data_IF_172895700169
#
_entry.id   IF_172895700169
#
_cell.length_a   1.000
_cell.length_b   1.000
_cell.length_c   1.000
_cell.angle_alpha   90.00
_cell.angle_beta   90.00
_cell.angle_gamma   90.00
#
_symmetry.space_group_name_H-M   'P 1'
#
loop_
_entity.id
_entity.type
_entity.pdbx_description
1 polymer ?
#
# COMPACT_ATOMS: atom_id res chain seq x y z
N UNK A 1 37.71 11.77 17.39
CA UNK A 1 37.92 10.85 17.78
C UNK A 1 36.79 10.14 18.29
N UNK A 2 35.89 9.56 17.61
CA UNK A 2 35.38 8.71 18.50
C UNK A 2 34.60 8.14 17.17
N UNK A 3 34.23 6.74 17.00
CA UNK A 3 34.13 5.60 16.13
C UNK A 3 32.73 5.62 15.88
N UNK A 4 32.10 5.76 15.29
CA UNK A 4 30.35 5.52 15.00
C UNK A 4 30.20 3.59 13.84
N UNK A 5 29.69 2.96 14.99
CA UNK A 5 29.63 1.43 14.98
C UNK A 5 28.27 1.45 14.23
N UNK A 6 28.86 1.20 12.66
CA UNK A 6 27.55 0.70 11.23
C UNK A 6 27.08 -0.84 12.11
N UNK A 7 25.93 -1.37 12.04
CA UNK A 7 25.07 -2.34 12.58
C UNK A 7 24.85 -2.90 11.09
N UNK A 8 25.78 -4.15 10.80
CA UNK A 8 25.00 -5.06 9.48
C UNK A 8 23.63 -6.06 9.94
N UNK A 9 22.64 -6.03 9.44
CA UNK A 9 22.17 -7.04 10.22
C UNK A 9 22.01 -8.23 8.45
N UNK A 10 22.80 -9.19 8.63
CA UNK A 10 22.99 -9.84 7.62
C UNK A 10 21.81 -11.08 8.52
N UNK A 11 21.00 -11.44 7.25
CA UNK A 11 20.44 -12.69 7.08
C UNK A 11 21.13 -13.96 7.41
N UNK A 12 20.84 -15.11 8.32
CA UNK A 12 21.81 -15.82 7.94
C UNK A 12 20.47 -17.08 7.83
N UNK A 13 21.56 -18.02 6.79
CA UNK A 13 20.68 -18.77 5.75
C UNK A 13 21.00 -20.03 6.95
N UNK A 14 20.11 -20.89 7.01
CA UNK A 14 20.35 -22.24 8.01
C UNK A 14 19.34 -23.27 6.12
N UNK A 15 20.53 -23.82 5.74
CA UNK A 15 20.12 -25.36 5.28
C UNK A 15 20.81 -25.82 6.36
N UNK A 16 19.32 -27.10 6.29
CA UNK A 16 19.81 -28.51 6.02
C UNK A 16 18.72 -29.65 6.15
N UNK A 17 18.47 -30.63 5.18
CA UNK A 17 18.08 -31.39 5.12
C UNK A 17 16.62 -32.35 3.99
N UNK A 18 17.53 -33.03 2.77
CA UNK A 18 16.76 -33.65 1.94
C UNK A 18 15.62 -34.12 2.00
N UNK A 19 14.21 -33.75 1.33
CA UNK A 19 13.71 -34.98 0.63
C UNK A 19 12.95 -34.31 -0.49
N UNK A 20 13.45 -35.54 -1.95
CA UNK A 20 12.74 -35.55 -3.48
C UNK A 20 11.38 -35.14 -3.03
N UNK A 21 10.66 -34.19 -3.63
CA UNK A 21 9.30 -34.87 -4.64
C UNK A 21 9.49 -33.72 -5.42
N UNK A 22 9.30 -34.22 -6.99
CA UNK A 22 8.86 -33.30 -8.05
C UNK A 22 7.94 -32.34 -8.14
N UNK A 23 7.78 -31.19 -7.89
CA UNK A 23 6.34 -30.41 -8.67
C UNK A 23 6.79 -29.49 -9.03
N UNK A 24 6.51 -28.89 -10.11
CA UNK A 24 7.20 -27.67 -10.92
C UNK A 24 6.92 -26.50 -10.08
N UNK A 25 7.51 -25.99 -10.22
CA UNK A 25 7.73 -24.06 -9.95
C UNK A 25 7.62 -23.61 -10.51
N UNK A 26 6.41 -23.04 -10.88
CA UNK A 26 6.11 -21.72 -11.66
C UNK A 26 6.87 -20.67 -10.85
N UNK A 27 7.54 -20.03 -11.08
CA UNK A 27 8.46 -18.48 -10.12
C UNK A 27 7.07 -18.12 -10.26
N UNK A 28 6.78 -17.87 -9.21
CA UNK A 28 6.08 -16.71 -8.45
C UNK A 28 7.08 -15.39 -8.04
N UNK A 29 7.17 -14.48 -9.24
CA UNK A 29 7.91 -13.45 -8.32
C UNK A 29 7.64 -12.56 -7.01
N UNK A 30 8.12 -12.73 -5.90
CA UNK A 30 7.40 -12.15 -4.72
C UNK A 30 8.41 -10.89 -4.98
N UNK A 31 7.37 -9.82 -5.22
CA UNK A 31 7.41 -8.49 -5.66
C UNK A 31 7.58 -8.29 -3.81
N UNK A 32 8.52 -7.77 -3.69
CA UNK A 32 9.13 -7.45 -2.26
C UNK A 32 8.50 -5.79 -2.09
N UNK A 33 6.96 -5.56 -1.95
CA UNK A 33 7.10 -4.09 -2.04
C UNK A 33 7.71 -3.48 -0.71
N UNK A 34 8.32 -2.64 -0.88
CA UNK A 34 9.06 -1.50 -0.06
C UNK A 34 7.87 -0.54 0.41
N UNK A 35 7.33 -1.03 1.62
CA UNK A 35 6.60 -0.43 2.53
C UNK A 35 7.05 1.46 2.66
N UNK A 36 7.82 2.03 1.93
CA UNK A 36 7.59 3.33 2.64
C UNK A 36 6.72 3.12 3.90
N UNK A 37 6.45 3.87 4.73
CA UNK A 37 6.56 3.90 6.25
C UNK A 37 5.95 6.19 5.47
N UNK A 38 5.44 6.60 4.96
CA UNK A 38 4.85 8.06 4.95
C UNK A 38 4.78 8.42 5.70
N UNK A 39 5.50 9.09 6.78
CA UNK A 39 5.15 9.79 7.72
C UNK A 39 4.84 11.15 7.13
N UNK A 40 4.11 12.09 8.14
CA UNK A 40 3.81 13.45 7.56
C UNK A 40 4.72 14.75 6.44
N UNK A 41 6.27 14.33 6.54
CA UNK A 41 6.80 14.97 5.70
C UNK A 41 6.86 14.97 4.05
N UNK A 42 6.17 13.87 3.42
CA UNK A 42 5.68 14.38 1.72
C UNK A 42 4.56 15.50 1.62
N UNK A 43 3.91 15.47 2.44
CA UNK A 43 2.98 16.32 2.35
C UNK A 43 3.40 17.47 2.80
N UNK A 44 4.13 18.13 3.97
CA UNK A 44 4.62 19.14 4.45
C UNK A 44 5.58 19.68 3.23
N UNK A 45 6.15 18.59 2.64
CA UNK A 45 7.12 19.67 1.48
C UNK A 45 6.13 20.06 0.27
N UNK A 46 4.75 19.05 0.21
CA UNK A 46 3.75 19.54 -1.13
C UNK A 46 3.60 20.82 -0.97
N UNK A 47 2.55 20.43 0.25
CA UNK A 47 2.04 22.41 1.25
C UNK A 47 3.08 23.34 0.99
N UNK A 48 4.87 23.40 1.42
CA UNK A 48 5.33 24.20 1.40
C UNK A 48 5.54 24.43 -0.50
N UNK A 49 5.84 23.40 -1.02
CA UNK A 49 5.71 24.09 -2.82
C UNK A 49 4.73 24.61 -3.39
N UNK A 50 2.90 24.51 -2.76
CA UNK A 50 2.42 24.91 -3.19
C UNK A 50 2.23 26.39 -2.85
N UNK A 51 2.70 26.58 -1.56
CA UNK A 51 3.05 28.28 -1.19
C UNK A 51 3.66 28.93 -1.51
N UNK A 52 5.01 28.53 -2.04
CA UNK A 52 6.43 28.92 -2.78
C UNK A 52 5.95 29.23 -4.02
N UNK A 53 4.77 28.16 -5.18
CA UNK A 53 4.46 28.91 -5.99
C UNK A 53 3.37 30.25 -6.01
N UNK A 54 2.36 29.55 -4.94
CA UNK A 54 1.45 31.51 -4.92
C UNK A 54 2.40 32.25 -4.52
N UNK A 55 3.37 32.64 -3.93
CA UNK A 55 3.93 33.73 -3.32
C UNK A 55 4.91 34.14 -4.93
N UNK A 56 5.21 33.30 -5.87
CA UNK A 56 5.90 33.36 -6.84
C UNK A 56 4.70 34.23 -7.93
N UNK A 57 3.63 33.69 -7.90
CA UNK A 57 2.47 33.95 -8.95
C UNK A 57 1.82 35.06 -8.15
N UNK A 58 1.65 35.53 -7.19
CA UNK A 58 0.83 36.77 -6.78
C UNK A 58 2.00 38.12 -6.59
N UNK A 59 3.15 37.69 -5.78
CA UNK A 59 3.92 38.73 -5.19
C UNK A 59 5.13 39.28 -7.02
N UNK A 60 4.78 40.49 -7.10
CA UNK A 60 5.50 41.53 -7.85
C UNK A 60 6.81 41.37 -7.84
N UNK A 61 7.07 40.28 -8.07
CA UNK A 61 8.99 40.07 -7.87
C UNK A 61 9.40 40.17 -9.19
N UNK A 62 10.92 40.47 -9.24
CA UNK A 62 11.65 40.41 -10.46
C UNK A 62 11.48 39.01 -11.25
N UNK A 63 11.21 39.09 -12.59
CA UNK A 63 11.20 38.17 -13.21
C UNK A 63 12.54 36.69 -12.99
N UNK A 64 13.42 37.26 -12.60
CA UNK A 64 14.74 35.94 -12.44
C UNK A 64 14.43 35.60 -10.85
N UNK A 65 13.88 36.11 -10.13
CA UNK A 65 13.26 35.61 -8.87
C UNK A 65 11.92 34.80 -8.05
N UNK A 66 10.96 35.02 -9.68
CA UNK A 66 9.90 34.25 -9.94
C UNK A 66 10.39 33.35 -10.03
N UNK A 67 10.89 32.94 -10.99
CA UNK A 67 11.54 31.99 -11.98
C UNK A 67 11.99 30.76 -11.02
N UNK A 68 13.21 31.40 -9.91
CA UNK A 68 13.53 30.74 -9.16
C UNK A 68 12.72 30.27 -8.07
N UNK A 69 12.30 30.84 -7.37
CA UNK A 69 10.98 30.39 -6.78
C UNK A 69 9.64 29.42 -7.66
N UNK A 70 9.59 29.37 -8.44
CA UNK A 70 9.19 28.15 -9.35
C UNK A 70 9.69 26.88 -9.55
N UNK A 71 11.05 27.43 -9.79
CA UNK A 71 11.86 26.53 -9.76
C UNK A 71 11.82 25.86 -8.38
N UNK A 72 11.89 25.77 -7.54
CA UNK A 72 12.31 25.84 -6.05
C UNK A 72 10.64 24.89 -5.74
N UNK A 73 10.25 25.53 -5.95
CA UNK A 73 8.46 24.92 -5.69
C UNK A 73 8.22 23.35 -6.77
N UNK A 74 8.89 23.65 -7.63
CA UNK A 74 8.57 22.38 -8.70
C UNK A 74 9.42 21.40 -7.85
N UNK A 75 10.74 21.16 -7.45
CA UNK A 75 11.96 20.39 -7.01
C UNK A 75 11.45 19.88 -5.40
N UNK A 76 10.84 21.36 -4.48
CA UNK A 76 10.28 21.07 -3.22
C UNK A 76 8.64 19.66 -3.19
N UNK A 77 7.59 20.14 -3.88
CA UNK A 77 6.23 19.59 -4.28
C UNK A 77 6.53 18.69 -5.20
N UNK A 78 7.47 18.52 -5.84
CA UNK A 78 7.39 17.38 -6.92
C UNK A 78 8.84 16.14 -6.29
N UNK A 79 9.09 16.53 -5.20
CA UNK A 79 10.16 15.90 -4.85
C UNK A 79 9.97 14.00 -4.55
N UNK A 80 8.72 14.03 -4.04
CA UNK A 80 8.16 12.10 -4.38
C UNK A 80 7.99 12.07 -5.86
N UNK A 81 7.43 12.52 -6.47
CA UNK A 81 7.06 11.87 -8.05
C UNK A 81 8.17 11.63 -8.95
N UNK A 82 9.20 13.26 -8.70
CA UNK A 82 10.43 12.96 -9.29
C UNK A 82 11.75 11.98 -8.82
N UNK A 83 11.77 11.77 -7.85
CA UNK A 83 12.60 10.40 -7.17
C UNK A 83 11.87 8.64 -6.91
N UNK A 84 10.50 8.94 -7.26
CA UNK A 84 10.14 7.61 -7.59
C UNK A 84 10.22 7.59 -9.20
N UNK A 85 10.02 8.45 -9.85
CA UNK A 85 9.88 8.21 -11.58
C UNK A 85 11.30 8.09 -12.27
N UNK A 86 12.71 8.93 -11.33
CA UNK A 86 14.02 8.49 -11.83
C UNK A 86 14.48 7.23 -11.20
N UNK A 87 13.98 6.72 -9.79
CA UNK A 87 14.36 6.08 -8.30
C UNK A 87 14.37 4.47 -9.13
N UNK A 88 12.81 4.22 -9.17
CA UNK A 88 11.63 2.88 -9.16
C UNK A 88 12.59 2.78 -10.98
N UNK A 89 12.34 3.77 -11.85
CA UNK A 89 12.66 3.38 -13.21
C UNK A 89 14.43 3.16 -13.21
N UNK A 90 14.91 3.68 -12.58
CA UNK A 90 16.69 2.97 -12.42
C UNK A 90 16.70 1.79 -11.71
N UNK A 91 16.06 1.23 -10.98
CA UNK A 91 16.37 0.04 -9.79
C UNK A 91 15.38 -0.98 -10.54
N UNK A 92 14.33 -0.75 -11.28
CA UNK A 92 13.34 -1.80 -11.78
C UNK A 92 14.30 -2.28 -13.39
N UNK A 93 15.18 -1.14 -13.80
CA UNK A 93 16.08 -1.11 -15.55
C UNK A 93 17.20 -2.07 -14.99
N UNK A 94 17.46 -2.00 -14.19
CA UNK A 94 19.00 -2.51 -13.35
C UNK A 94 18.68 -4.17 -13.05
N UNK A 95 17.67 -4.18 -12.25
CA UNK A 95 17.03 -5.74 -11.67
C UNK A 95 16.74 -6.29 -12.44
N UNK A 96 16.11 -5.90 -13.87
CA UNK A 96 15.34 -6.48 -15.30
C UNK A 96 16.47 -6.89 -16.30
N UNK A 97 17.57 -5.89 -16.11
CA UNK A 97 18.62 -5.56 -17.48
C UNK A 97 17.94 -5.38 -18.73
N UNK A 98 17.10 -4.53 -18.92
CA UNK A 98 15.88 -4.13 -19.52
C UNK A 98 15.54 -2.42 -18.91
N UNK A 99 15.81 -1.39 -20.33
CA UNK A 99 14.96 -0.24 -19.80
C UNK A 99 13.23 -0.49 -19.37
N UNK A 100 13.29 -0.33 -17.83
CA UNK A 100 12.10 -0.63 -17.63
C UNK A 100 11.24 0.12 -16.84
N UNK A 101 10.52 1.54 -17.94
CA UNK A 101 10.36 2.94 -17.25
C UNK A 101 8.91 3.16 -16.62
N UNK A 102 8.81 3.46 -15.55
CA UNK A 102 6.90 3.73 -15.11
C UNK A 102 6.65 5.29 -15.47
N UNK A 103 5.68 5.33 -15.00
CA UNK A 103 4.61 6.03 -15.47
C UNK A 103 4.97 7.84 -14.90
N UNK A 104 5.73 7.60 -13.96
CA UNK A 104 6.14 9.25 -13.35
C UNK A 104 7.23 9.63 -14.22
N UNK A 105 7.98 8.68 -14.89
CA UNK A 105 9.20 9.38 -16.19
C UNK A 105 8.80 9.93 -17.20
N UNK A 106 7.42 10.18 -17.43
CA UNK A 106 6.94 11.07 -18.64
C UNK A 106 6.48 12.38 -17.76
N UNK A 107 6.18 12.47 -16.44
CA UNK A 107 5.42 14.02 -15.66
C UNK A 107 7.25 14.42 -15.24
N UNK A 108 8.16 13.87 -15.18
CA UNK A 108 9.63 14.38 -14.98
C UNK A 108 10.04 14.87 -15.82
N UNK A 109 10.02 14.00 -16.96
CA UNK A 109 10.53 14.75 -18.25
C UNK A 109 9.77 15.54 -19.08
N UNK A 110 8.47 15.83 -19.11
CA UNK A 110 7.66 16.93 -19.04
C UNK A 110 7.76 18.29 -18.60
N UNK A 111 8.01 18.24 -16.99
CA UNK A 111 8.72 19.30 -16.16
C UNK A 111 9.72 20.03 -16.37
N UNK A 112 11.00 18.83 -16.78
CA UNK A 112 12.12 19.40 -17.40
C UNK A 112 12.24 20.19 -18.54
N UNK A 113 11.37 19.42 -19.77
CA UNK A 113 11.21 20.27 -20.79
C UNK A 113 10.67 21.73 -20.77
N UNK A 114 9.43 21.84 -19.58
CA UNK A 114 9.21 22.72 -19.52
C UNK A 114 10.33 24.22 -19.02
N UNK A 115 11.28 23.71 -17.96
CA UNK A 115 12.21 24.58 -17.26
C UNK A 115 13.30 24.58 -18.76
N UNK A 116 13.72 23.78 -19.42
CA UNK A 116 14.31 23.95 -20.94
C UNK A 116 13.72 24.80 -21.57
N UNK A 117 13.04 25.05 -21.38
CA UNK A 117 11.97 26.19 -22.53
C UNK A 117 11.90 27.47 -21.97
N UNK A 118 11.97 27.42 -20.66
CA UNK A 118 12.04 28.84 -19.84
C UNK A 118 10.48 29.01 -19.26
N UNK A 119 9.74 28.00 -19.33
CA UNK A 119 8.18 28.11 -19.00
C UNK A 119 8.02 27.24 -17.33
N UNK A 120 8.61 28.05 -17.01
CA UNK A 120 8.96 27.88 -15.59
C UNK A 120 8.00 27.42 -14.19
N UNK A 121 6.50 28.38 -14.86
CA UNK A 121 5.28 28.50 -14.46
C UNK A 121 4.19 27.28 -14.42
N UNK A 122 4.32 27.05 -15.71
CA UNK A 122 4.28 25.61 -16.24
C UNK A 122 4.51 24.52 -15.73
N UNK A 123 5.59 24.19 -15.88
CA UNK A 123 6.29 23.43 -15.22
C UNK A 123 5.91 23.05 -13.90
N UNK A 124 6.23 23.96 -13.29
CA UNK A 124 5.60 24.04 -11.74
C UNK A 124 4.19 23.40 -11.59
N UNK A 125 3.34 24.44 -12.13
CA UNK A 125 1.96 24.10 -12.04
C UNK A 125 1.92 22.59 -12.63
N UNK A 126 2.57 22.50 -13.28
CA UNK A 126 2.34 20.50 -14.02
C UNK A 126 2.57 19.84 -12.68
N UNK A 127 4.04 19.70 -12.47
CA UNK A 127 4.40 19.01 -11.01
C UNK A 127 3.28 19.21 -9.87
N UNK A 128 2.62 20.42 -9.46
CA UNK A 128 1.56 20.58 -8.18
C UNK A 128 0.78 19.95 -8.52
N UNK A 129 0.22 19.91 -9.96
CA UNK A 129 -1.35 18.87 -10.14
C UNK A 129 -0.94 17.46 -9.70
N UNK A 130 0.25 17.08 -10.61
CA UNK A 130 0.81 15.47 -10.79
C UNK A 130 0.80 15.33 -8.97
N UNK A 131 1.56 15.76 -8.27
CA UNK A 131 2.34 15.54 -6.92
C UNK A 131 0.64 15.93 -6.03
N UNK A 132 -0.63 16.39 -6.31
CA UNK A 132 -1.50 16.42 -5.57
C UNK A 132 -2.25 15.36 -5.77
N UNK A 133 -2.51 15.08 -7.52
CA UNK A 133 -3.46 13.83 -7.47
C UNK A 133 -2.42 12.41 -7.04
N UNK A 134 -1.56 12.59 -6.71
CA UNK A 134 -0.71 11.17 -6.59
C UNK A 134 -0.95 10.57 -4.86
N UNK A 135 -1.09 12.10 -4.22
CA UNK A 135 -1.54 12.16 -2.66
C UNK A 135 -3.22 11.93 -2.33
N UNK A 136 -3.82 12.43 -3.67
CA UNK A 136 -5.06 11.49 -3.33
C UNK A 136 -5.41 10.39 -3.47
N UNK A 137 -4.68 10.04 -4.60
CA UNK A 137 -4.50 8.04 -5.21
C UNK A 137 -3.82 7.47 -3.62
N UNK A 138 -3.02 8.09 -2.92
CA UNK A 138 -2.46 7.30 -2.07
C UNK A 138 -3.50 7.35 -0.22
N UNK A 139 -4.18 8.66 -0.68
CA UNK A 139 -4.72 8.58 0.37
C UNK A 139 -6.37 7.55 0.25
N UNK A 140 -6.60 7.54 -1.07
CA UNK A 140 -8.22 6.66 -0.88
C UNK A 140 -7.18 4.86 -0.56
N UNK A 141 -5.86 4.50 -1.41
CA UNK A 141 -5.38 3.31 -1.13
C UNK A 141 -4.92 2.88 0.22
N UNK A 142 -4.64 4.41 1.48
CA UNK A 142 -4.41 4.13 2.67
C UNK A 142 -5.57 4.10 3.76
N UNK A 143 -6.61 4.42 3.25
CA UNK A 143 -8.10 4.56 3.74
C UNK A 143 -8.69 2.74 4.05
N UNK A 144 -8.70 2.08 2.83
CA UNK A 144 -9.19 0.73 2.57
C UNK A 144 -7.83 -0.28 3.05
N UNK A 145 -6.26 -0.25 3.48
CA UNK A 145 -6.01 -0.82 4.05
C UNK A 145 -5.82 -0.57 5.77
N UNK A 146 -6.19 0.86 6.29
CA UNK A 146 -6.98 0.96 7.41
C UNK A 146 -7.87 0.30 8.38
N UNK A 147 -8.88 -0.21 7.02
CA UNK A 147 -10.16 -1.10 7.69
C UNK A 147 -9.78 -2.36 7.90
N UNK A 148 -9.20 -2.57 6.95
CA UNK A 148 -8.63 -4.46 7.54
C UNK A 148 -7.52 -4.41 8.78
N UNK A 149 -6.53 -3.19 8.63
CA UNK A 149 -5.74 -3.33 10.00
C UNK A 149 -6.83 -3.61 10.95
N UNK A 150 -7.56 -2.40 11.34
CA UNK A 150 -8.90 -2.72 12.27
C UNK A 150 -9.10 -4.47 12.62
N UNK A 151 -9.58 -4.96 11.54
CA UNK A 151 -9.89 -6.20 11.67
C UNK A 151 -9.04 -7.08 12.35
N UNK A 152 -7.95 -6.53 11.81
CA UNK A 152 -6.53 -7.87 12.83
C UNK A 152 -6.81 -7.38 14.00
N UNK A 153 -6.42 -6.47 14.57
CA UNK A 153 -6.85 -5.60 15.42
C UNK A 153 -7.67 -6.25 16.97
N UNK A 154 -8.86 -7.28 15.94
CA UNK A 154 -9.70 -7.85 16.86
C UNK A 154 -9.98 -9.53 17.22
N UNK A 155 -8.47 -9.93 16.81
CA UNK A 155 -7.96 -10.98 17.19
C UNK A 155 -7.48 -10.97 18.88
N UNK A 156 -7.85 -11.74 19.81
CA UNK A 156 -7.29 -11.94 21.06
C UNK A 156 -5.67 -12.19 21.28
N UNK A 157 -5.25 -11.20 22.09
CA UNK A 157 -3.69 -11.89 22.09
C UNK A 157 -3.41 -13.01 23.35
N UNK A 158 -4.26 -12.71 23.87
CA UNK A 158 -4.05 -13.42 25.52
C UNK A 158 -4.91 -14.28 25.88
N UNK A 159 -5.31 -15.28 26.86
CA UNK A 159 -6.50 -15.96 27.22
C UNK A 159 -5.88 -16.63 28.79
N UNK A 160 -6.99 -17.13 29.72
CA UNK A 160 -6.63 -17.38 30.72
C UNK A 160 -6.95 -18.89 30.78
N UNK A 161 -5.60 -19.14 30.88
CA UNK A 161 -5.53 -21.34 30.77
C UNK A 161 -5.54 -21.55 32.49
N UNK A 162 -6.43 -22.75 32.59
CA UNK A 162 -6.32 -23.50 33.47
C UNK A 162 -4.92 -24.16 33.58
N UNK A 163 -4.51 -24.25 34.51
CA UNK A 163 -3.15 -24.52 34.94
C UNK A 163 -3.74 -26.31 36.16
N UNK A 164 -2.25 -26.90 35.77
CA UNK A 164 -2.77 -28.26 36.58
C UNK A 164 -3.16 -28.11 37.98
N UNK A 165 -2.88 -27.29 38.75
CA UNK A 165 -2.90 -26.48 40.19
C UNK A 165 -4.80 -26.03 40.20
N UNK A 166 -5.07 -25.61 39.04
CA UNK A 166 -6.53 -25.62 38.63
C UNK A 166 -7.07 -24.51 39.01
N UNK A 167 -5.59 -23.03 39.27
CA UNK A 167 -5.83 -22.01 39.31
C UNK A 167 -5.71 -21.53 37.47
N UNK A 168 -6.01 -19.76 37.05
CA UNK A 168 -5.97 -19.73 35.64
C UNK A 168 -4.72 -18.89 35.80
N UNK A 169 -3.91 -19.03 34.34
CA UNK A 169 -2.79 -17.96 34.22
C UNK A 169 -3.32 -17.13 32.70
N UNK A 170 -2.45 -16.25 32.32
CA UNK A 170 -2.81 -15.48 31.38
C UNK A 170 -1.67 -16.19 30.39
N UNK A 171 -1.61 -16.49 29.43
CA UNK A 171 -1.17 -17.31 28.33
C UNK A 171 -1.03 -16.71 26.99
N UNK A 172 -0.09 -16.66 26.08
CA UNK A 172 -0.40 -16.22 24.78
C UNK A 172 -1.36 -17.25 23.85
N UNK A 173 -2.36 -16.58 23.16
CA UNK A 173 -3.31 -17.56 22.41
C UNK A 173 -2.53 -18.38 21.51
N UNK A 174 -1.08 -17.87 20.99
CA UNK A 174 -0.73 -18.67 20.09
C UNK A 174 0.07 -20.22 20.46
N UNK A 175 0.23 -20.38 22.10
CA UNK A 175 0.82 -21.52 22.43
C UNK A 175 -0.23 -22.08 23.06
N UNK A 176 -1.50 -22.10 22.98
CA UNK A 176 -2.98 -22.87 23.25
C UNK A 176 -2.87 -24.27 22.22
N UNK A 177 -2.85 -25.19 22.92
CA UNK A 177 -3.31 -26.45 22.53
C UNK A 177 -4.66 -27.66 22.19
N UNK A 178 -5.43 -28.11 21.74
CA UNK A 178 -6.55 -28.80 21.78
C UNK A 178 -6.58 -29.28 22.97
N UNK A 179 -7.56 -29.07 23.46
CA UNK A 179 -8.17 -29.80 25.16
C UNK A 179 -7.75 -28.76 26.04
N UNK A 180 -7.13 -27.68 25.40
CA UNK A 180 -6.92 -27.07 27.14
C UNK A 180 -7.75 -26.51 27.66
N UNK A 181 -8.28 -25.86 29.04
CA UNK A 181 -9.53 -25.11 28.92
C UNK A 181 -9.30 -24.14 29.65
N UNK A 182 -9.64 -22.84 28.86
CA UNK A 182 -9.83 -21.74 28.84
C UNK A 182 -11.02 -21.03 29.85
N UNK A 183 -10.80 -20.21 30.89
CA UNK A 183 -12.29 -19.18 31.79
C UNK A 183 -12.24 -17.82 30.74
N UNK A 184 -13.72 -17.62 30.10
CA UNK A 184 -13.80 -16.66 29.73
C UNK A 184 -14.54 -15.60 30.31
N UNK A 185 -14.61 -14.50 30.58
CA UNK A 185 -14.97 -13.66 31.54
C UNK A 185 -15.92 -12.36 30.70
N UNK A 186 -17.27 -11.93 31.69
CA UNK A 186 -17.88 -10.81 30.86
C UNK A 186 -17.19 -10.08 30.44
N UNK A 187 -17.65 -9.20 28.84
CA UNK A 187 -16.77 -8.81 28.27
C UNK A 187 -15.42 -8.95 27.51
N UNK A 188 -15.23 -9.75 28.02
CA UNK A 188 -13.45 -10.83 27.31
C UNK A 188 -14.18 -11.01 25.75
N UNK A 189 -13.20 -10.98 24.59
CA UNK A 189 -13.04 -11.49 23.67
C UNK A 189 -12.86 -13.53 23.83
N UNK A 190 -13.43 -14.37 23.42
CA UNK A 190 -13.21 -15.73 23.29
C UNK A 190 -12.24 -15.85 22.14
N UNK A 191 -10.79 -16.55 22.95
CA UNK A 191 -9.54 -16.85 22.50
C UNK A 191 -9.15 -17.37 21.33
N UNK A 192 -9.53 -18.40 21.41
CA UNK A 192 -10.18 -19.41 20.21
C UNK A 192 -11.34 -19.85 20.05
N UNK A 193 -11.35 -20.76 18.86
CA UNK A 193 -12.78 -21.90 18.57
C UNK A 193 -12.55 -22.43 19.97
N UNK A 194 -13.72 -23.10 20.02
CA UNK A 194 -14.19 -24.33 21.32
C UNK A 194 -15.43 -24.76 21.54
N UNK A 195 -15.26 -25.37 22.55
CA UNK A 195 -16.88 -25.57 23.60
C UNK A 195 -17.05 -25.40 24.90
N UNK A 196 -18.33 -25.46 25.13
CA UNK A 196 -18.84 -25.02 26.67
C UNK A 196 -18.45 -26.12 27.09
N UNK A 197 -17.55 -26.17 28.34
CA UNK A 197 -17.58 -27.10 29.33
C UNK A 197 -18.94 -26.80 30.62
N UNK A 198 -19.04 -25.84 31.46
CA UNK A 198 -19.10 -25.10 32.38
C UNK A 198 -19.83 -23.98 31.99
N UNK A 199 -20.93 -23.25 32.64
CA UNK A 199 -21.47 -22.23 32.79
C UNK A 199 -22.11 -21.80 31.23
N UNK A 200 -22.67 -20.46 31.29
CA UNK A 200 -23.67 -19.68 30.15
C UNK A 200 -23.22 -18.77 29.93
N UNK A 201 -23.31 -17.79 28.61
CA UNK A 201 -23.62 -16.32 28.51
C UNK A 201 -24.31 -16.40 26.98
N UNK A 202 -24.51 -15.33 26.79
CA UNK A 202 -24.92 -14.88 25.30
C UNK A 202 -23.02 -13.66 24.58
N UNK A 203 -23.31 -14.62 23.62
CA UNK A 203 -21.92 -14.11 22.93
C UNK A 203 -22.89 -13.61 21.66
N UNK A 204 -21.71 -12.14 21.03
CA UNK A 204 -21.97 -11.49 20.03
C UNK A 204 -20.99 -11.70 18.98
N UNK A 205 -21.76 -12.62 18.05
CA UNK A 205 -20.69 -13.14 16.70
C UNK A 205 -20.93 -12.09 15.14
N UNK A 206 -21.17 -10.74 16.01
CA UNK A 206 -21.33 -10.35 14.55
C UNK A 206 -20.08 -9.91 14.04
N UNK A 207 -18.73 -10.31 14.35
CA UNK A 207 -17.82 -10.93 13.76
C UNK A 207 -17.60 -11.72 12.36
N UNK A 208 -18.50 -13.08 13.06
CA UNK A 208 -18.03 -13.76 11.86
C UNK A 208 -19.28 -14.24 11.20
N UNK A 209 -20.79 -13.84 11.90
CA UNK A 209 -21.80 -13.93 10.41
C UNK A 209 -22.50 -12.84 10.66
N UNK A 210 -22.02 -11.65 11.42
CA UNK A 210 -23.08 -10.37 10.44
C UNK A 210 -23.86 -10.09 11.55
N UNK A 211 -24.54 -11.11 12.19
CA UNK A 211 -25.33 -10.94 13.16
C UNK A 211 -25.16 -9.78 14.74
N UNK A 212 -26.12 -8.95 14.68
CA UNK A 212 -25.82 -8.05 15.91
C UNK A 212 -26.69 -8.63 17.31
N UNK A 213 -27.82 -9.52 16.93
CA UNK A 213 -28.35 -9.90 18.17
C UNK A 213 -27.55 -10.77 18.83
N UNK A 214 -27.08 -11.05 20.07
CA UNK A 214 -26.46 -11.83 20.95
C UNK A 214 -26.81 -13.01 20.77
N UNK A 215 -26.09 -14.20 20.46
CA UNK A 215 -26.56 -15.65 20.86
C UNK A 215 -26.60 -16.32 22.30
N UNK A 216 -27.03 -16.67 22.68
CA UNK A 216 -27.62 -17.92 24.30
C UNK A 216 -26.65 -18.88 23.93
N UNK A 217 -25.19 -18.84 24.54
CA UNK A 217 -24.91 -20.11 24.62
C UNK A 217 -24.69 -20.81 26.20
N UNK A 218 -25.07 -22.30 25.97
CA UNK A 218 -24.71 -23.00 27.15
C UNK A 218 -23.61 -24.26 27.11
N UNK A 219 -23.88 -25.44 27.91
CA UNK A 219 -23.01 -26.24 28.31
C UNK A 219 -23.00 -27.32 26.63
N UNK A 220 -21.66 -27.37 26.18
CA UNK A 220 -21.37 -28.52 24.89
C UNK A 220 -22.03 -27.33 23.61
N UNK A 221 -22.31 -25.90 23.81
CA UNK A 221 -22.17 -25.17 22.93
C UNK A 221 -20.99 -25.22 21.91
N UNK A 222 -20.77 -24.47 20.50
CA UNK A 222 -19.84 -24.27 19.72
C UNK A 222 -19.74 -22.65 19.83
N UNK A 223 -18.56 -21.94 20.33
CA UNK A 223 -17.99 -20.60 20.66
C UNK A 223 -16.91 -20.09 19.71
N UNK A 224 -16.63 -19.16 19.07
CA UNK A 224 -15.87 -19.21 18.13
C UNK A 224 -15.00 -17.93 18.43
N UNK A 225 -13.36 -18.04 18.32
CA UNK A 225 -12.91 -17.24 18.58
C UNK A 225 -13.41 -15.70 17.87
N UNK A 226 -12.30 -14.57 18.37
CA UNK A 226 -12.79 -12.92 18.29
C UNK A 226 -13.91 -12.94 18.35
N UNK A 227 -14.93 -14.16 18.77
CA UNK A 227 -16.39 -13.01 19.46
C UNK A 227 -16.43 -12.40 20.74
N UNK A 228 -17.09 -11.85 21.16
CA UNK A 228 -17.24 -10.79 22.43
C UNK A 228 -18.24 -11.53 23.36
N UNK A 229 -17.70 -12.15 24.56
CA UNK A 229 -18.98 -12.57 25.60
C UNK A 229 -19.89 -10.96 26.39
N UNK A 230 -20.91 -11.64 26.20
CA UNK A 230 -21.62 -10.73 27.02
C UNK A 230 -21.73 -10.78 29.06
N UNK A 231 -22.59 -11.01 29.44
CA UNK A 231 -22.37 -10.33 30.83
C UNK A 231 -22.15 -12.29 31.31
N UNK A 232 -21.81 -13.34 31.14
CA UNK A 232 -21.84 -14.17 31.84
C UNK A 232 -20.49 -14.66 31.56
N UNK A 233 -19.97 -15.71 32.36
CA UNK A 233 -18.79 -16.69 32.55
C UNK A 233 -18.89 -17.84 32.57
N UNK A 234 -18.03 -18.34 31.59
CA UNK A 234 -17.89 -19.77 31.12
C UNK A 234 -16.74 -20.52 30.84
N UNK A 235 -16.18 -21.64 31.16
CA UNK A 235 -15.05 -22.17 30.63
C UNK A 235 -15.58 -23.25 29.74
N UNK A 236 -14.30 -23.27 28.60
CA UNK A 236 -14.54 -24.08 26.95
C UNK A 236 -13.22 -24.89 27.04
N UNK A 237 -13.76 -25.44 26.33
CA UNK A 237 -12.54 -26.38 25.79
C UNK A 237 -12.08 -26.16 24.22
N UNK A 238 -11.01 -25.88 24.13
CA UNK A 238 -10.15 -25.64 23.14
C UNK A 238 -10.34 -26.43 21.70
N UNK A 239 -10.76 -26.24 20.61
CA UNK A 239 -10.75 -27.59 19.48
C UNK A 239 -9.94 -27.06 18.72
N UNK A 240 -9.37 -25.81 17.97
CA UNK A 240 -8.94 -25.40 17.35
C UNK A 240 -7.57 -24.62 17.92
N UNK A 241 -6.22 -24.32 16.71
CA UNK A 241 -5.25 -24.18 17.37
C UNK A 241 -5.55 -22.46 16.35
N UNK A 242 -4.62 -21.44 17.17
CA UNK A 242 -4.73 -19.93 16.73
C UNK A 242 -5.10 -19.80 15.33
N UNK A 243 -4.33 -20.65 14.57
CA UNK A 243 -4.10 -20.61 12.82
C UNK A 243 -4.79 -20.91 12.46
N UNK A 244 -5.82 -21.54 12.82
CA UNK A 244 -7.42 -22.63 12.58
C UNK A 244 -8.61 -21.94 12.82
N UNK A 245 -8.74 -21.11 13.48
CA UNK A 245 -9.95 -20.93 14.06
C UNK A 245 -10.73 -20.11 12.54
N UNK A 246 -11.97 -20.49 12.95
CA UNK A 246 -12.70 -19.61 12.01
C UNK A 246 -12.44 -17.89 10.99
N UNK A 247 -12.27 -17.08 12.47
CA UNK A 247 -12.03 -15.97 12.01
C UNK A 247 -10.05 -15.81 11.31
N UNK A 248 -9.42 -16.75 11.61
CA UNK A 248 -8.47 -16.51 11.12
C UNK A 248 -8.21 -17.39 9.83
N UNK A 249 -9.14 -18.08 9.34
CA UNK A 249 -9.60 -18.45 8.01
C UNK A 249 -10.41 -17.07 7.35
N UNK A 250 -11.09 -16.27 7.85
CA UNK A 250 -11.61 -15.24 7.24
C UNK A 250 -10.71 -14.18 7.10
N UNK A 251 -9.63 -13.76 8.05
CA UNK A 251 -8.56 -13.03 7.51
C UNK A 251 -7.72 -13.67 6.55
N UNK A 252 -7.79 -14.26 6.17
CA UNK A 252 -6.85 -15.14 5.40
C UNK A 252 -7.49 -15.17 3.79
N UNK A 253 -8.74 -15.26 3.83
CA UNK A 253 -9.31 -15.09 2.98
C UNK A 253 -9.53 -13.70 2.30
N UNK A 254 -9.44 -12.52 3.44
CA UNK A 254 -9.97 -11.42 2.66
C UNK A 254 -8.54 -10.78 2.67
N UNK A 255 -7.29 -10.90 3.21
CA UNK A 255 -6.19 -10.88 2.42
C UNK A 255 -5.65 -11.31 1.19
N UNK A 256 -6.44 -12.78 0.87
CA UNK A 256 -5.57 -13.10 -0.57
C UNK A 256 -6.66 -12.75 -1.50
N UNK A 257 -7.62 -12.16 -1.26
CA UNK A 257 -8.89 -11.47 -1.98
C UNK A 257 -8.52 -9.91 -2.51
N UNK A 258 -7.52 -9.19 -0.97
CA UNK A 258 -7.05 -8.08 -1.31
C UNK A 258 -5.64 -8.08 -2.36
N UNK A 259 -4.75 -9.05 -1.73
CA UNK A 259 -3.73 -8.79 -2.83
C UNK A 259 -3.57 -9.50 -3.99
N UNK A 260 -4.71 -10.04 -4.49
CA UNK A 260 -5.10 -10.71 -5.76
C UNK A 260 -5.15 -8.91 -6.76
N UNK A 261 -4.50 -8.84 -7.06
CA UNK A 261 -4.22 -7.53 -8.25
C UNK A 261 -5.73 -8.30 -9.21
N UNK A 262 -6.72 -7.17 -9.66
CA UNK A 262 -7.30 -7.74 -10.37
C UNK A 262 -6.84 -7.77 -11.81
N UNK A 263 -7.28 -8.77 -12.58
CA UNK A 263 -6.35 -9.61 -13.71
C UNK A 263 -6.59 -8.26 -15.02
N UNK A 264 -7.35 -7.62 -14.58
CA UNK A 264 -7.10 -6.12 -14.89
C UNK A 264 -6.23 -5.21 -15.02
N UNK A 265 -6.16 -5.02 -13.65
CA UNK A 265 -4.65 -4.63 -13.04
C UNK A 265 -3.52 -5.00 -13.27
N UNK A 266 -3.30 -6.10 -13.39
CA UNK A 266 -1.70 -7.20 -13.74
C UNK A 266 -1.57 -6.40 -15.09
N UNK A 267 -2.68 -6.67 -15.55
CA UNK A 267 -2.57 -6.31 -17.39
C UNK A 267 -2.31 -4.74 -17.76
N UNK A 268 -2.46 -4.12 -17.02
CA UNK A 268 -2.25 -2.72 -16.98
C UNK A 268 -0.68 -2.36 -16.18
N UNK A 269 -0.55 -3.38 -15.11
CA UNK A 269 1.28 -3.15 -15.00
C UNK A 269 1.69 -3.95 -15.85
N UNK A 270 1.73 -4.83 -16.57
CA UNK A 270 2.33 -5.24 -17.81
C UNK A 270 2.95 -4.57 -19.21
N UNK A 271 1.42 -3.47 -19.62
CA UNK A 271 1.16 -2.99 -20.63
C UNK A 271 2.02 -1.56 -20.69
N UNK A 272 2.23 -0.82 -19.11
CA UNK A 272 2.70 0.49 -18.71
C UNK A 272 4.23 0.88 -19.32
N UNK A 273 5.36 -0.32 -19.06
CA UNK A 273 6.27 -0.18 -19.01
C UNK A 273 6.62 -0.44 -21.28
N UNK A 274 5.61 -0.64 -21.98
CA UNK A 274 5.65 -0.87 -23.23
C UNK A 274 4.94 0.56 -23.64
N UNK A 275 3.47 1.20 -22.99
CA UNK A 275 3.21 1.92 -23.67
C UNK A 275 4.13 3.49 -23.13
N UNK A 276 4.90 3.19 -22.29
CA UNK A 276 5.90 4.60 -21.78
C UNK A 276 7.33 4.37 -22.59
N UNK A 277 7.17 3.40 -22.68
CA UNK A 277 8.54 3.49 -23.88
C UNK A 277 8.08 3.53 -25.56
N UNK A 278 6.93 3.68 -25.56
CA UNK A 278 5.89 4.34 -26.91
C UNK A 278 6.19 5.66 -26.81
N UNK A 279 5.36 6.66 -25.98
CA UNK A 279 5.42 7.62 -25.85
C UNK A 279 6.73 8.54 -25.68
N UNK A 280 8.05 8.27 -24.84
CA UNK A 280 9.45 8.28 -25.11
C UNK A 280 9.75 8.37 -26.41
N UNK A 281 9.47 7.04 -27.43
CA UNK A 281 10.13 7.24 -28.73
C UNK A 281 9.47 7.93 -29.44
N UNK A 282 7.82 8.09 -29.72
CA UNK A 282 7.08 8.70 -30.39
C UNK A 282 7.59 10.61 -30.27
N UNK A 283 7.58 11.04 -29.30
CA UNK A 283 7.49 12.74 -28.93
C UNK A 283 8.88 12.79 -29.53
N UNK A 284 9.87 12.59 -29.42
CA UNK A 284 10.89 13.15 -30.27
C UNK A 284 10.79 12.56 -31.26
N UNK A 285 10.28 11.98 -32.23
CA UNK A 285 10.18 12.07 -33.82
C UNK A 285 8.86 12.77 -34.35
N UNK A 286 7.87 13.28 -33.08
CA UNK A 286 6.82 14.20 -33.70
C UNK A 286 7.44 15.84 -33.71
N UNK A 287 8.68 15.88 -32.60
CA UNK A 287 9.16 17.10 -32.46
C UNK A 287 9.97 17.53 -33.54
N UNK A 288 10.91 16.49 -33.84
CA UNK A 288 11.70 16.14 -35.18
C UNK A 288 10.95 16.39 -37.03
N UNK A 289 9.29 15.83 -36.80
CA UNK A 289 8.72 15.99 -38.17
C UNK A 289 8.15 17.50 -38.10
N UNK A 290 8.05 17.77 -36.74
CA UNK A 290 7.21 19.61 -36.51
C UNK A 290 8.50 20.94 -36.82
N UNK A 291 9.88 20.03 -36.64
CA UNK A 291 11.06 20.89 -37.37
C UNK A 291 11.27 20.73 -38.81
N UNK A 292 11.49 19.44 -39.38
CA UNK A 292 11.65 19.27 -40.76
C UNK A 292 10.39 19.28 -41.56
N UNK A 293 9.58 18.22 -41.19
CA UNK A 293 8.27 18.67 -41.71
C UNK A 293 7.30 19.72 -42.43
N UNK A 294 7.01 20.03 -40.97
CA UNK A 294 6.01 21.22 -40.90
C UNK A 294 6.26 22.60 -40.79
N UNK A 295 8.06 22.59 -40.66
CA UNK A 295 8.60 24.03 -40.17
C UNK A 295 8.20 24.83 -39.50
N UNK A 296 7.42 24.63 -38.47
CA UNK A 296 7.20 24.80 -36.91
C UNK A 296 8.01 26.12 -36.50
N UNK A 297 9.69 25.85 -36.71
CA UNK A 297 10.57 26.09 -35.57
C UNK A 297 10.74 25.50 -34.71
N UNK A 298 11.86 25.85 -34.02
CA UNK A 298 12.40 24.87 -32.55
C UNK A 298 11.64 24.94 -31.47
N UNK A 299 10.76 26.14 -31.01
CA UNK A 299 10.31 26.43 -29.56
C UNK A 299 9.07 26.04 -30.34
N UNK A 300 8.19 26.54 -31.02
CA UNK A 300 6.93 25.99 -31.43
C UNK A 300 6.53 23.88 -31.68
N UNK A 301 7.47 23.25 -31.74
CA UNK A 301 7.91 21.78 -32.30
C UNK A 301 7.83 21.05 -30.65
N UNK A 302 8.83 21.73 -30.05
CA UNK A 302 9.43 21.34 -29.08
C UNK A 302 8.45 21.51 -27.84
N UNK A 303 7.75 22.63 -27.58
CA UNK A 303 6.10 22.92 -26.82
C UNK A 303 5.01 21.92 -26.97
N UNK A 304 4.96 21.82 -28.21
CA UNK A 304 3.95 20.88 -28.83
C UNK A 304 4.28 19.26 -28.51
N UNK A 305 5.39 19.12 -28.63
CA UNK A 305 5.99 17.81 -27.46
C UNK A 305 6.13 17.47 -26.50
N UNK A 306 6.49 18.54 -25.77
CA UNK A 306 5.85 18.30 -23.99
C UNK A 306 4.12 18.61 -23.82
N UNK A 307 3.44 19.38 -24.54
CA UNK A 307 2.01 18.87 -24.42
C UNK A 307 1.81 17.09 -24.59
N UNK A 308 2.24 17.21 -26.04
CA UNK A 308 2.19 15.53 -26.60
C UNK A 308 2.06 14.55 -25.37
N UNK A 309 3.43 14.80 -24.77
CA UNK A 309 3.71 13.66 -23.61
C UNK A 309 2.95 14.38 -22.06
N UNK A 310 2.24 15.23 -21.59
CA UNK A 310 1.59 15.40 -20.78
C UNK A 310 0.26 14.69 -21.35
N UNK A 311 0.09 15.02 -22.43
CA UNK A 311 -1.45 14.54 -22.83
C UNK A 311 -1.49 12.94 -22.95
N UNK A 312 -0.39 12.63 -23.03
CA UNK A 312 0.28 10.88 -22.90
C UNK A 312 -0.12 10.20 -21.40
N UNK A 313 0.28 11.05 -20.85
CA UNK A 313 0.61 10.61 -19.23
C UNK A 313 -0.59 9.68 -18.91
N UNK A 314 -0.66 8.50 -18.68
CA UNK A 314 -1.67 7.05 -18.17
C UNK A 314 -2.13 7.40 -16.83
N UNK A 315 -2.30 8.30 -16.12
CA UNK A 315 -2.62 8.68 -14.80
C UNK A 315 -4.35 8.30 -14.65
N UNK A 316 -5.01 8.74 -15.63
CA UNK A 316 -6.21 7.89 -15.49
C UNK A 316 -6.28 6.48 -15.11
N UNK A 317 -5.90 6.15 -16.15
CA UNK A 317 -5.36 4.60 -16.52
C UNK A 317 -4.85 3.93 -15.18
N UNK A 318 -4.12 4.54 -14.05
CA UNK A 318 -3.93 3.88 -13.39
C UNK A 318 -5.02 4.16 -12.11
N UNK A 319 -5.15 5.23 -12.23
CA UNK A 319 -6.53 5.48 -11.07
C UNK A 319 -7.88 4.58 -11.62
N UNK A 320 -7.79 3.86 -13.13
CA UNK A 320 -8.84 3.43 -13.19
C UNK A 320 -8.53 1.49 -12.87
N UNK A 321 -7.13 1.34 -12.37
CA UNK A 321 -7.15 -0.23 -11.77
C UNK A 321 -7.39 -0.05 -10.27
N UNK A 322 -7.71 0.92 -9.45
CA UNK A 322 -7.60 1.04 -8.58
C UNK A 322 -9.75 0.12 -8.03
N UNK A 323 -9.02 -0.78 -7.74
CA UNK A 323 -10.45 -1.80 -7.55
C UNK A 323 -11.40 -1.41 -7.19
N UNK A 324 -12.45 -1.40 -7.87
CA UNK A 324 -13.82 -1.10 -7.76
C UNK A 324 -14.73 -1.60 -6.57
N UNK A 325 -13.90 -2.89 -5.79
CA UNK A 325 -13.82 -3.43 -4.82
C UNK A 325 -13.98 -2.71 -3.21
N UNK A 326 -13.73 -1.52 -3.16
CA UNK A 326 -14.39 -0.81 -2.14
C UNK A 326 -15.25 -0.01 -2.34
N UNK A 327 -16.25 -0.40 -3.18
CA UNK A 327 -17.86 -0.31 -3.00
C UNK A 327 -18.57 -1.22 -3.07
N UNK A 328 -18.08 -2.15 -2.53
CA UNK A 328 -18.69 -3.85 -2.24
C UNK A 328 -18.73 -4.09 -0.77
N UNK A 329 -18.36 -3.32 -0.13
CA UNK A 329 -18.03 -3.73 1.37
C UNK A 329 -19.49 -2.81 1.73
#
# INVERSE_FOLDING_TARGET
MSMIVKKDHSCQDHHDHDHEHHHQHTEAASSCSHHHHHGKQPVILYVVGLVLYFIALLSPLPESLSNLLMLSAMVVAGYQVIFEGIGETITESIRLKKFWPNVHILMTLAAIGAVFLGDYDEGALLILIFSGAHFLEEYAEGRSKREITALLKMNPTKARLRQENGEYAMVEVETLKIGDQLKVLPGDQVPTDGVILEGSSTLNESSINGESMPQEKTVGAEVYGSTINGQGTFTMTVTKVASDTIFAKILTLVNQSQSRLSPTATKIKQIEPLYVKTVIAIVPLFILSGIVIFQWGWYPSFYRGMVLMISASPCALAASAIPASLSGI
#
